data_IF_724186861756
#
_entry.id   IF_724186861756
#
_cell.length_a   1.000
_cell.length_b   1.000
_cell.length_c   1.000
_cell.angle_alpha   90.00
_cell.angle_beta   90.00
_cell.angle_gamma   90.00
#
_symmetry.space_group_name_H-M   'P 1'
#
loop_
_entity.id
_entity.type
_entity.pdbx_description
1 polymer ?
#
# COMPACT_ATOMS: atom_id res chain seq x y z
N UNK A 1 3.06 -20.54 -10.20
CA UNK A 1 2.69 -18.99 -10.55
C UNK A 1 4.26 -18.50 -10.37
N UNK A 2 3.61 -17.61 -11.57
CA UNK A 2 5.25 -16.77 -12.56
C UNK A 2 5.41 -15.33 -11.18
N UNK A 3 6.48 -15.28 -10.89
CA UNK A 3 7.03 -13.76 -10.26
C UNK A 3 6.49 -12.76 -10.89
N UNK A 4 6.08 -12.86 -12.20
CA UNK A 4 5.75 -11.17 -12.57
C UNK A 4 4.39 -10.96 -12.19
N UNK A 5 3.55 -12.50 -12.13
CA UNK A 5 2.11 -11.34 -11.61
C UNK A 5 2.42 -10.96 -10.04
N UNK A 6 3.19 -11.16 -9.50
CA UNK A 6 3.49 -10.71 -7.83
C UNK A 6 4.09 -9.65 -7.69
N UNK A 7 4.66 -8.88 -8.90
CA UNK A 7 6.03 -8.08 -8.87
C UNK A 7 5.80 -7.69 -10.72
N UNK A 8 4.36 -6.96 -10.74
CA UNK A 8 4.20 -5.96 -12.09
C UNK A 8 5.20 -5.52 -12.33
N UNK A 9 5.45 -4.42 -11.97
CA UNK A 9 6.70 -4.03 -12.21
C UNK A 9 8.22 -3.98 -12.00
N UNK A 10 8.63 -5.20 -11.09
CA UNK A 10 9.49 -5.75 -10.35
C UNK A 10 9.40 -4.87 -9.14
N UNK A 11 10.76 -5.45 -8.19
CA UNK A 11 11.21 -5.16 -7.21
C UNK A 11 11.45 -4.05 -6.78
N UNK A 12 11.23 -3.77 -5.93
CA UNK A 12 12.41 -2.43 -4.83
C UNK A 12 13.62 -2.14 -5.50
N UNK A 13 14.06 -1.23 -5.81
CA UNK A 13 15.82 -1.25 -6.25
C UNK A 13 16.39 -0.14 -5.28
N UNK A 14 16.63 0.33 -4.18
CA UNK A 14 17.14 1.30 -3.60
C UNK A 14 17.71 2.39 -4.75
N UNK A 15 17.17 3.63 -4.35
CA UNK A 15 17.29 4.72 -5.48
C UNK A 15 19.32 5.02 -4.76
N UNK A 16 19.85 5.34 -5.95
CA UNK A 16 21.47 5.42 -5.58
C UNK A 16 21.83 6.77 -4.75
N UNK A 17 20.64 7.54 -4.79
CA UNK A 17 21.01 9.11 -4.09
C UNK A 17 19.91 9.07 -3.25
N UNK A 18 19.62 10.00 -2.55
CA UNK A 18 18.72 10.48 -1.21
C UNK A 18 18.99 12.10 -1.63
N UNK A 19 19.46 12.79 -2.77
CA UNK A 19 19.95 14.13 -3.13
C UNK A 19 18.32 14.62 -2.80
N UNK A 20 18.25 16.13 -2.58
CA UNK A 20 17.33 16.78 -2.52
C UNK A 20 16.38 16.71 -3.35
N UNK A 21 16.28 16.73 -4.70
CA UNK A 21 15.69 16.88 -5.76
C UNK A 21 14.62 14.94 -6.32
N UNK A 22 15.62 14.01 -5.46
CA UNK A 22 14.90 12.77 -5.42
C UNK A 22 14.10 12.69 -4.80
N UNK A 23 14.44 12.78 -3.02
CA UNK A 23 13.58 12.70 -1.95
C UNK A 23 12.26 14.03 -2.47
N UNK A 24 11.98 15.14 -3.11
CA UNK A 24 11.39 15.98 -4.02
C UNK A 24 10.51 15.12 -4.54
N UNK A 25 11.27 14.45 -5.49
CA UNK A 25 10.00 13.12 -6.31
C UNK A 25 9.19 12.14 -5.75
N UNK A 26 10.07 11.85 -4.81
CA UNK A 26 9.46 10.65 -3.72
C UNK A 26 8.26 11.24 -2.75
N UNK A 27 8.34 12.59 -2.45
CA UNK A 27 7.55 13.39 -1.61
C UNK A 27 6.00 13.40 -3.07
N UNK A 28 6.55 13.60 -3.59
CA UNK A 28 5.42 14.52 -5.13
C UNK A 28 4.32 12.93 -5.57
N UNK A 29 5.44 11.58 -5.54
CA UNK A 29 4.99 10.37 -6.09
C UNK A 29 3.76 10.01 -4.52
N UNK A 30 4.16 10.23 -3.69
CA UNK A 30 3.50 9.84 -2.39
C UNK A 30 2.06 10.80 -2.12
N UNK A 31 1.87 11.87 -2.76
CA UNK A 31 1.33 12.62 -2.76
C UNK A 31 -0.21 12.92 -3.74
N UNK A 32 0.51 12.09 -4.64
CA UNK A 32 -0.21 11.49 -6.21
C UNK A 32 -1.02 10.33 -5.32
N UNK A 33 -0.78 9.93 -5.10
CA UNK A 33 -0.93 8.20 -4.43
C UNK A 33 -2.55 8.09 -4.55
N UNK A 34 -3.13 8.95 -3.22
CA UNK A 34 -5.18 8.73 -3.37
C UNK A 34 -5.48 8.82 -4.58
N UNK A 35 -4.88 9.95 -5.37
CA UNK A 35 -5.78 10.64 -6.63
C UNK A 35 -5.31 9.22 -7.69
N UNK A 36 -4.18 8.73 -7.77
CA UNK A 36 -4.13 7.50 -8.88
C UNK A 36 -5.02 6.28 -8.52
N UNK A 37 -4.79 6.09 -7.08
CA UNK A 37 -5.56 5.03 -6.32
C UNK A 37 -7.01 5.15 -6.56
N UNK A 38 -7.72 6.40 -6.28
CA UNK A 38 -9.43 6.55 -6.57
C UNK A 38 -9.59 6.92 -8.27
N UNK A 39 -8.62 6.99 -8.94
CA UNK A 39 -8.68 6.56 -10.62
C UNK A 39 -8.85 5.03 -11.36
N UNK A 40 -7.68 4.42 -10.44
CA UNK A 40 -7.61 3.06 -10.20
C UNK A 40 -9.01 2.36 -10.28
N UNK A 41 -9.60 2.43 -9.53
CA UNK A 41 -11.18 1.46 -9.15
C UNK A 41 -12.60 2.49 -9.16
N UNK A 42 -11.77 3.62 -9.89
CA UNK A 42 -13.33 4.51 -9.99
C UNK A 42 -14.02 3.24 -11.28
N UNK A 43 -15.54 3.26 -10.80
CA UNK A 43 -16.31 2.32 -11.97
C UNK A 43 -16.58 1.14 -11.67
N UNK A 44 -15.71 0.63 -11.05
CA UNK A 44 -15.73 -0.58 -10.43
C UNK A 44 -16.96 -0.82 -9.43
N UNK A 45 -17.76 -2.01 -10.14
CA UNK A 45 -18.50 -2.48 -9.29
C UNK A 45 -18.07 -3.44 -8.10
N UNK A 46 -18.82 -3.81 -6.93
CA UNK A 46 -18.38 -5.19 -6.23
C UNK A 46 -18.35 -6.23 -6.49
N UNK A 47 -18.41 -6.53 -7.73
CA UNK A 47 -17.93 -7.94 -8.24
C UNK A 47 -16.42 -7.54 -8.35
N UNK A 48 -16.25 -6.65 -9.34
CA UNK A 48 -14.62 -6.31 -9.70
C UNK A 48 -13.87 -6.16 -8.14
N UNK A 49 -14.29 -5.41 -7.45
CA UNK A 49 -13.49 -5.24 -6.16
C UNK A 49 -13.05 -6.48 -5.72
N UNK A 50 -14.32 -7.04 -5.89
CA UNK A 50 -14.00 -8.54 -4.91
C UNK A 50 -13.09 -9.52 -5.88
N UNK A 51 -12.98 -9.24 -7.19
CA UNK A 51 -11.85 -9.93 -8.27
C UNK A 51 -10.69 -10.20 -7.37
N UNK A 52 -9.52 -11.39 -7.37
CA UNK A 52 -8.47 -11.56 -6.89
C UNK A 52 -7.59 -10.82 -7.97
N UNK A 53 -6.59 -10.03 -7.65
CA UNK A 53 -5.29 -9.52 -8.55
C UNK A 53 -4.69 -10.82 -9.63
N UNK A 54 -4.88 -11.77 -8.70
CA UNK A 54 -3.68 -12.80 -9.58
C UNK A 54 -4.49 -14.41 -8.32
N UNK A 55 -4.25 -15.52 -9.18
CA UNK A 55 -4.51 -16.80 -8.76
C UNK A 55 -4.20 -16.66 -7.15
N UNK A 56 -5.02 -16.83 -6.24
CA UNK A 56 -4.25 -16.76 -4.89
C UNK A 56 -4.22 -15.83 -4.01
N UNK A 57 -3.99 -14.55 -4.85
CA UNK A 57 -4.01 -13.48 -4.18
C UNK A 57 -4.92 -12.34 -3.44
N UNK A 58 -4.89 -11.33 -2.85
CA UNK A 58 -5.82 -10.71 -2.36
C UNK A 58 -7.03 -9.82 -3.72
N UNK A 59 -8.00 -9.86 -3.12
CA UNK A 59 -8.85 -9.16 -3.93
C UNK A 59 -8.60 -7.31 -4.02
N UNK A 60 -9.26 -6.74 -5.32
CA UNK A 60 -8.82 -5.39 -5.36
C UNK A 60 -8.82 -4.65 -3.89
N UNK A 61 -10.46 -4.99 -3.44
CA UNK A 61 -11.04 -4.51 -1.92
C UNK A 61 -9.69 -4.36 -1.09
N UNK A 62 -9.22 -5.83 -0.62
CA UNK A 62 -8.05 -6.11 -0.22
C UNK A 62 -6.92 -5.53 -0.25
N UNK A 63 -6.05 -4.75 -1.34
CA UNK A 63 -5.40 -4.23 -1.82
C UNK A 63 -4.98 -3.00 -1.64
N UNK A 64 -6.84 -2.37 -2.05
CA UNK A 64 -6.72 -0.79 -1.35
C UNK A 64 -6.78 -0.76 0.09
N UNK A 65 -7.39 -1.58 0.77
CA UNK A 65 -6.97 -1.17 2.38
C UNK A 65 -6.00 -1.55 3.06
N UNK A 66 -5.24 -2.48 1.92
CA UNK A 66 -3.92 -2.59 2.63
C UNK A 66 -2.84 -1.57 2.25
N UNK A 67 -3.05 -0.64 1.37
CA UNK A 67 -2.27 0.50 0.89
C UNK A 67 -2.42 1.33 1.95
N UNK A 68 -3.42 1.61 2.97
CA UNK A 68 -3.02 2.69 3.94
C UNK A 68 -2.77 1.80 5.21
N UNK A 69 -3.68 0.72 5.46
CA UNK A 69 -2.59 0.40 6.66
C UNK A 69 -1.33 -0.14 6.52
N UNK A 70 -0.58 -0.37 5.27
CA UNK A 70 1.24 -0.27 5.52
C UNK A 70 1.76 1.51 5.24
N UNK A 71 1.06 2.32 4.56
CA UNK A 71 1.03 3.42 5.03
C UNK A 71 0.90 4.11 6.40
N UNK A 72 -0.03 3.88 7.15
CA UNK A 72 -0.05 3.94 8.45
C UNK A 72 1.25 3.54 9.21
N UNK A 73 1.37 2.18 8.80
CA UNK A 73 2.80 1.71 9.66
C UNK A 73 3.59 2.05 9.40
N UNK A 74 4.02 3.05 8.31
CA UNK A 74 5.49 3.78 7.45
C UNK A 74 5.39 4.87 8.59
N UNK A 75 4.54 5.51 8.43
CA UNK A 75 4.22 6.91 9.23
C UNK A 75 4.50 6.90 10.86
N UNK A 76 3.97 5.95 11.41
CA UNK A 76 4.58 5.85 12.60
C UNK A 76 5.80 5.40 12.89
N UNK A 77 6.52 4.54 12.01
CA UNK A 77 7.92 4.41 12.19
C UNK A 77 8.89 5.68 11.70
N UNK A 78 8.09 6.33 10.82
CA UNK A 78 9.46 7.90 10.40
C UNK A 78 9.04 8.91 11.60
N UNK A 79 7.24 8.67 12.43
CA UNK A 79 7.82 9.11 13.86
C UNK A 79 8.85 8.99 15.03
N UNK A 80 8.70 7.17 15.03
CA UNK A 80 10.09 6.74 16.11
C UNK A 80 11.09 7.44 15.40
N UNK A 81 11.41 7.25 14.34
CA UNK A 81 12.29 7.26 13.98
C UNK A 81 13.15 8.89 13.93
N UNK A 82 12.35 9.96 14.43
CA UNK A 82 12.94 11.28 14.33
C UNK A 82 12.63 11.68 15.85
N UNK A 83 11.62 10.83 17.09
CA UNK A 83 11.59 11.09 18.05
C UNK A 83 12.80 10.39 19.03
N UNK A 84 13.47 9.26 18.37
CA UNK A 84 14.18 7.68 19.34
C UNK A 84 15.32 7.94 18.89
N UNK A 85 16.31 7.16 19.38
CA UNK A 85 17.80 7.03 19.03
C UNK A 85 17.75 5.69 18.85
N UNK A 86 17.64 5.05 17.17
CA UNK A 86 17.11 3.45 16.84
C UNK A 86 16.42 2.69 17.14
N UNK A 87 15.18 3.23 17.40
CA UNK A 87 13.87 2.84 17.62
C UNK A 87 13.42 1.10 16.78
N UNK A 88 13.11 0.49 17.42
CA UNK A 88 12.93 -1.28 17.53
C UNK A 88 11.14 -1.12 16.82
N UNK A 89 11.23 -1.13 15.17
CA UNK A 89 9.88 -0.90 15.01
C UNK A 89 8.93 -1.90 15.36
N UNK A 90 7.36 -2.06 15.40
CA UNK A 90 6.78 -2.93 15.59
C UNK A 90 6.29 -3.52 13.83
N UNK A 91 6.57 -4.94 13.81
CA UNK A 91 6.08 -5.15 12.76
C UNK A 91 4.49 -5.97 12.77
N UNK A 92 3.73 -6.03 11.37
CA UNK A 92 2.33 -6.30 11.85
C UNK A 92 2.15 -7.75 11.03
N UNK A 93 0.71 -8.66 10.83
CA UNK A 93 0.77 -9.73 10.29
C UNK A 93 -0.68 -9.26 9.09
N UNK A 94 0.48 -8.56 8.35
CA UNK A 94 -0.26 -7.88 6.94
C UNK A 94 -1.19 -8.72 6.25
N UNK A 95 -1.30 -10.28 6.49
CA UNK A 95 -2.21 -11.37 6.23
C UNK A 95 -3.33 -11.15 6.67
N UNK A 96 -3.39 -11.57 8.15
CA UNK A 96 -4.01 -11.68 9.37
C UNK A 96 -4.94 -9.55 8.89
N UNK A 97 -4.09 -8.31 8.53
CA UNK A 97 -5.03 -7.64 8.16
C UNK A 97 -5.82 -7.43 7.29
N UNK A 98 -5.87 -8.44 5.93
CA UNK A 98 -6.59 -8.30 5.09
C UNK A 98 -8.02 -9.18 5.05
N UNK A 99 -7.74 -9.83 6.15
CA UNK A 99 -8.59 -10.81 6.58
C UNK A 99 -9.74 -10.19 7.61
N UNK A 100 -9.48 -9.03 7.99
CA UNK A 100 -10.42 -8.56 8.96
C UNK A 100 -11.57 -8.11 7.86
N UNK A 101 -12.57 -7.52 9.03
CA UNK A 101 -14.28 -7.05 8.24
C UNK A 101 -14.25 -6.04 7.69
N UNK A 102 -13.11 -5.31 8.04
CA UNK A 102 -12.97 -3.92 7.37
C UNK A 102 -12.33 -4.13 5.93
N UNK A 103 -11.52 -4.89 6.18
CA UNK A 103 -10.47 -5.13 4.57
C UNK A 103 -10.83 -6.15 3.55
N UNK A 104 -12.25 -6.73 4.03
CA UNK A 104 -12.97 -7.64 3.13
C UNK A 104 -14.62 -7.23 2.87
N UNK A 105 -15.25 -6.22 3.11
CA UNK A 105 -16.34 -5.40 3.12
C UNK A 105 -16.68 -3.90 3.23
N UNK A 106 -15.60 -3.51 3.77
CA UNK A 106 -15.83 -1.76 3.74
C UNK A 106 -15.76 -1.10 2.45
N UNK A 107 -16.27 0.10 2.34
CA UNK A 107 -16.18 0.58 1.11
C UNK A 107 -14.77 1.25 1.09
N UNK A 108 -14.18 0.83 -0.38
CA UNK A 108 -12.63 1.24 -0.43
C UNK A 108 -12.64 2.63 -0.45
N UNK A 109 -13.39 3.24 -0.21
CA UNK A 109 -13.80 5.20 -0.18
C UNK A 109 -13.29 4.94 1.35
N UNK A 110 -13.23 4.34 1.99
CA UNK A 110 -12.68 4.60 3.38
C UNK A 110 -11.18 4.66 3.30
N UNK A 111 -10.46 3.83 2.72
CA UNK A 111 -8.94 4.07 2.46
C UNK A 111 -8.84 5.12 0.95
N UNK A 112 -9.09 5.52 0.73
CA UNK A 112 -9.07 6.72 -0.78
C UNK A 112 -8.84 8.11 -0.44
#
# INVERSE_FOLDING_TARGET
>A
MTEALSYPIGRFVPPPSHDPAAVARAIDAIRALPGEARAAVAGLDEARLETPYRDGGWTVRQVVHHIVDSHVNAWCRVRLALTEELPTIRPYEEQRWAELPDALSAPVEASL
#
